data_IF_977288153786
#
_entry.id   IF_977288153786
#
_cell.length_a   1.000
_cell.length_b   1.000
_cell.length_c   1.000
_cell.angle_alpha   90.00
_cell.angle_beta   90.00
_cell.angle_gamma   90.00
#
_symmetry.space_group_name_H-M   'P 1'
#
loop_
_entity.id
_entity.type
_entity.pdbx_description
1 polymer ?
#
# COMPACT_ATOMS: atom_id res chain seq x y z
N UNK A 1 -4.29 2.29 11.81
CA UNK A 1 -3.82 1.34 10.75
C UNK A 1 -2.55 2.16 9.98
N UNK A 2 -1.99 0.98 9.05
CA UNK A 2 -0.60 0.93 8.53
C UNK A 2 -0.70 0.79 7.24
N UNK A 3 0.20 1.14 6.22
CA UNK A 3 -0.24 0.58 5.23
C UNK A 3 1.25 0.76 4.22
N UNK A 4 1.82 0.48 3.47
CA UNK A 4 3.18 0.35 2.62
C UNK A 4 2.36 0.26 1.22
N UNK A 5 2.62 1.43 0.50
CA UNK A 5 2.51 1.19 -1.22
C UNK A 5 3.47 0.82 -1.85
N UNK A 6 3.75 0.11 -2.49
CA UNK A 6 5.10 -0.33 -3.55
C UNK A 6 4.30 -0.20 -5.19
N UNK A 7 5.39 0.95 -5.24
CA UNK A 7 5.10 1.30 -6.62
C UNK A 7 4.30 2.91 -6.78
N UNK A 8 3.74 3.06 -7.71
CA UNK A 8 3.34 3.92 -8.39
C UNK A 8 4.02 5.17 -9.17
N UNK A 9 3.68 6.69 -9.19
CA UNK A 9 4.87 7.22 -9.52
C UNK A 9 5.29 8.53 -8.49
N UNK A 10 5.87 8.97 -8.78
CA UNK A 10 6.16 9.78 -8.09
C UNK A 10 5.41 11.15 -8.08
N UNK A 11 4.89 11.38 -8.81
CA UNK A 11 4.42 12.24 -8.74
C UNK A 11 3.03 12.47 -7.89
N UNK A 12 2.60 11.09 -7.50
CA UNK A 12 1.33 10.87 -6.99
C UNK A 12 1.41 10.65 -5.54
N UNK A 13 2.92 10.79 -4.98
CA UNK A 13 2.90 9.82 -3.47
C UNK A 13 2.50 11.05 -2.46
N UNK A 14 2.37 12.59 -3.26
CA UNK A 14 1.76 13.14 -2.18
C UNK A 14 -0.14 13.17 -1.81
N UNK A 15 -0.16 12.84 -3.14
CA UNK A 15 -2.50 12.21 -3.51
C UNK A 15 -2.34 10.93 -2.59
N UNK A 16 -1.09 10.15 -2.47
CA UNK A 16 -1.46 8.66 -1.74
C UNK A 16 -1.07 9.15 -0.49
N UNK A 17 -0.41 9.69 0.18
CA UNK A 17 -0.50 10.17 1.60
C UNK A 17 -1.39 11.20 2.26
N UNK A 18 -2.31 11.79 1.20
CA UNK A 18 -3.39 13.27 1.53
C UNK A 18 -4.33 11.89 1.50
N UNK A 19 -4.86 10.65 0.36
CA UNK A 19 -5.84 10.25 0.70
C UNK A 19 -5.73 9.26 2.41
N UNK A 20 -4.56 8.19 2.51
CA UNK A 20 -4.03 7.68 3.49
C UNK A 20 -4.39 8.33 4.81
N UNK A 21 -3.77 9.85 4.98
CA UNK A 21 -4.52 10.91 6.14
C UNK A 21 -6.00 10.94 6.07
N UNK A 22 -6.64 10.99 5.01
CA UNK A 22 -7.97 11.32 5.45
C UNK A 22 -8.66 10.12 6.06
N UNK A 23 -8.12 8.43 5.90
CA UNK A 23 -8.69 7.44 6.08
C UNK A 23 -8.14 7.10 8.15
N UNK A 24 -7.34 7.82 8.43
CA UNK A 24 -6.39 7.74 9.66
C UNK A 24 -5.91 7.10 9.46
N UNK A 25 -5.02 6.64 8.20
CA UNK A 25 -3.80 5.73 8.00
C UNK A 25 -2.40 6.07 7.47
N UNK A 26 -1.68 5.61 8.46
CA UNK A 26 -0.17 5.82 8.53
C UNK A 26 0.33 5.28 7.00
N UNK A 27 1.23 5.76 6.14
CA UNK A 27 1.40 5.45 4.71
C UNK A 27 2.96 5.27 5.09
N UNK A 28 3.72 4.73 4.24
CA UNK A 28 4.89 4.52 3.51
C UNK A 28 4.82 4.70 2.15
N UNK A 29 5.79 4.73 1.37
CA UNK A 29 5.23 4.81 -0.24
C UNK A 29 6.61 4.63 -0.76
N UNK A 30 7.11 3.66 -1.26
CA UNK A 30 7.94 2.97 -2.23
C UNK A 30 7.80 3.14 -3.60
N UNK A 31 7.94 4.01 -4.70
CA UNK A 31 7.96 4.43 -5.67
C UNK A 31 8.98 3.34 -6.72
N UNK A 32 10.42 3.66 -6.14
CA UNK A 32 11.06 3.02 -6.87
C UNK A 32 12.28 2.07 -5.74
N UNK A 33 13.04 1.43 -5.95
CA UNK A 33 13.73 0.54 -5.55
C UNK A 33 14.91 1.22 -4.39
N UNK A 34 15.00 1.43 -3.21
CA UNK A 34 15.74 1.88 -2.25
C UNK A 34 16.77 1.09 -1.77
N UNK A 35 18.15 1.16 -0.96
CA UNK A 35 18.82 0.04 -0.50
C UNK A 35 18.14 -0.33 1.09
N UNK A 36 17.47 0.44 1.56
CA UNK A 36 16.91 0.54 2.74
C UNK A 36 15.69 0.05 3.02
N UNK A 37 15.20 -0.41 1.62
CA UNK A 37 13.34 -0.87 1.30
C UNK A 37 12.96 -1.36 2.73
N UNK A 38 13.58 -3.05 2.46
CA UNK A 38 13.49 -4.16 3.31
C UNK A 38 13.28 -3.60 5.07
N UNK A 39 14.02 -2.76 5.23
CA UNK A 39 13.83 -2.47 6.41
C UNK A 39 13.21 -1.27 7.07
N UNK A 40 12.64 -0.28 6.11
CA UNK A 40 11.84 0.59 5.96
C UNK A 40 9.89 0.08 6.19
N UNK A 41 9.87 -1.18 5.41
CA UNK A 41 8.60 -1.66 5.25
C UNK A 41 8.08 -1.90 6.83
N UNK A 42 9.00 -2.72 7.88
CA UNK A 42 8.08 -2.85 8.93
C UNK A 42 7.22 -4.13 9.47
N UNK A 43 6.43 -3.01 9.93
CA UNK A 43 5.07 -4.41 10.02
C UNK A 43 3.64 -4.09 9.74
N UNK A 44 3.21 -3.44 8.72
CA UNK A 44 2.29 -2.83 8.27
C UNK A 44 0.95 -3.63 8.41
N UNK A 45 -0.55 -2.87 8.70
CA UNK A 45 -1.66 -4.27 8.20
C UNK A 45 -2.01 -4.07 7.14
N UNK A 46 -1.24 -3.87 6.24
CA UNK A 46 -1.62 -3.69 4.74
C UNK A 46 -0.33 -3.29 3.80
N UNK A 47 -0.19 -4.29 3.02
CA UNK A 47 0.68 -3.72 1.59
C UNK A 47 -0.18 -4.01 0.58
N UNK A 48 -0.29 -2.89 -0.18
CA UNK A 48 -0.75 -2.10 -1.71
C UNK A 48 0.39 -2.38 -2.61
N UNK A 49 0.57 -3.52 -3.57
CA UNK A 49 1.35 -3.75 -4.42
C UNK A 49 0.30 -2.72 -6.19
N UNK A 50 1.04 -1.86 -7.18
CA UNK A 50 1.00 -1.23 -7.74
C UNK A 50 1.10 -2.16 -9.12
N UNK A 51 0.45 -3.04 -9.60
CA UNK A 51 1.29 -4.21 -10.19
C UNK A 51 1.83 -3.52 -11.78
N UNK A 52 1.21 -2.72 -12.14
CA UNK A 52 1.66 -2.28 -13.38
C UNK A 52 2.77 -1.50 -13.22
N UNK A 53 3.42 -1.14 -12.29
CA UNK A 53 4.43 -0.02 -11.88
C UNK A 53 5.89 -0.70 -11.11
N UNK A 54 5.44 -1.52 -10.66
CA UNK A 54 6.29 -2.32 -9.65
C UNK A 54 7.23 -2.96 -10.35
N UNK A 55 8.54 -3.06 -9.63
CA UNK A 55 9.56 -4.09 -10.57
C UNK A 55 9.67 -5.94 -9.58
N UNK A 56 9.94 -6.69 -9.87
CA UNK A 56 9.72 -8.38 -9.34
C UNK A 56 10.37 -8.43 -8.25
N UNK A 57 11.80 -7.29 -8.51
CA UNK A 57 12.46 -7.61 -7.24
C UNK A 57 11.74 -6.74 -6.16
N UNK A 58 11.55 -5.65 -5.81
CA UNK A 58 10.36 -4.80 -5.42
C UNK A 58 9.25 -5.72 -4.44
N UNK A 59 8.42 -5.88 -5.18
CA UNK A 59 7.93 -7.69 -4.88
C UNK A 59 8.12 -8.32 -4.17
N UNK A 60 9.11 -8.61 -4.48
CA UNK A 60 10.08 -9.91 -3.89
C UNK A 60 10.62 -9.73 -2.82
N UNK A 61 10.81 -8.49 -2.27
CA UNK A 61 10.82 -7.59 -1.08
C UNK A 61 9.77 -7.84 -0.02
N UNK A 62 8.80 -7.27 -0.52
CA UNK A 62 7.41 -6.55 -0.20
C UNK A 62 7.23 -8.13 0.79
N UNK A 63 7.10 -8.67 -0.05
CA UNK A 63 6.38 -10.40 0.13
C UNK A 63 7.04 -11.08 0.96
N UNK A 64 8.67 -10.95 1.15
CA UNK A 64 9.38 -11.53 2.09
C UNK A 64 9.17 -10.87 3.44
N UNK A 65 8.82 -9.78 3.22
CA UNK A 65 8.64 -8.55 4.69
C UNK A 65 7.45 -8.65 5.26
N UNK A 66 6.44 -9.15 4.25
CA UNK A 66 5.00 -9.09 4.58
C UNK A 66 4.66 -9.77 6.04
N UNK A 67 5.11 -10.59 6.52
CA UNK A 67 4.42 -10.93 7.67
C UNK A 67 3.15 -11.33 8.17
N UNK A 68 2.33 -11.02 8.91
CA UNK A 68 0.87 -11.20 8.74
C UNK A 68 0.23 -9.73 8.17
N UNK A 69 1.21 -8.84 7.71
CA UNK A 69 -0.03 -7.97 6.54
C UNK A 69 -0.91 -8.35 5.61
N UNK A 70 -2.14 -7.99 5.24
CA UNK A 70 -2.72 -8.23 3.96
C UNK A 70 -2.21 -7.54 3.00
N UNK A 71 -2.04 -8.32 1.69
CA UNK A 71 -1.30 -7.85 0.60
C UNK A 71 -2.80 -7.77 -0.60
N UNK A 72 -2.59 -6.67 -0.92
CA UNK A 72 -3.87 -6.31 -2.19
C UNK A 72 -2.97 -5.83 -3.12
N UNK A 73 -3.33 -6.59 -3.82
CA UNK A 73 -3.21 -6.63 -5.18
C UNK A 73 -3.71 -5.18 -6.30
N UNK A 74 -3.16 -4.42 -6.76
CA UNK A 74 -3.88 -3.31 -7.73
C UNK A 74 -2.84 -3.08 -8.54
N UNK A 75 -3.99 -3.03 -10.07
CA UNK A 75 -3.09 -3.02 -11.08
C UNK A 75 -3.01 -1.46 -12.04
N UNK A 76 -3.79 -0.70 -11.57
CA UNK A 76 -4.41 0.66 -11.53
C UNK A 76 -4.00 1.45 -10.72
N UNK A 77 -2.37 2.80 -10.63
CA UNK A 77 -1.40 3.22 -9.67
C UNK A 77 -2.22 4.62 -9.42
N UNK A 78 -3.95 4.73 -9.62
CA UNK A 78 -4.54 6.39 -9.18
C UNK A 78 -5.34 6.34 -8.22
N UNK A 79 -5.27 7.02 -7.82
CA UNK A 79 -6.34 7.83 -7.29
C UNK A 79 -7.58 7.42 -6.49
N UNK A 80 -8.13 7.23 -7.43
CA UNK A 80 -9.62 6.45 -7.49
C UNK A 80 -9.45 5.19 -7.25
N UNK A 81 -7.97 4.06 -7.89
CA UNK A 81 -8.24 2.74 -7.41
C UNK A 81 -7.71 2.83 -5.70
N UNK A 82 -6.70 4.00 -5.04
CA UNK A 82 -6.88 3.76 -3.76
C UNK A 82 -8.36 4.36 -3.14
N UNK A 83 -8.51 4.92 -3.74
CA UNK A 83 -9.84 5.23 -2.39
C UNK A 83 -10.93 4.00 -2.51
N UNK A 84 -10.68 3.29 -3.64
CA UNK A 84 -11.50 1.98 -3.57
C UNK A 84 -10.65 1.04 -3.04
N UNK A 85 -9.74 0.80 -2.85
CA UNK A 85 -8.66 0.05 -1.71
C UNK A 85 -9.64 0.28 -0.46
N UNK A 86 -9.82 1.28 -0.13
CA UNK A 86 -10.06 2.22 1.22
C UNK A 86 -11.31 1.76 1.53
N UNK A 87 -12.39 1.65 0.69
CA UNK A 87 -13.53 1.45 0.46
C UNK A 87 -14.02 0.26 0.96
N UNK A 88 -13.15 -1.11 0.50
CA UNK A 88 -13.38 -2.42 0.94
C UNK A 88 -12.82 -3.07 1.95
N UNK A 89 -11.57 -2.33 2.37
CA UNK A 89 -11.11 -2.45 3.87
C UNK A 89 -12.44 -2.15 5.09
N UNK A 90 -12.63 -0.90 4.90
CA UNK A 90 -13.77 -0.21 5.53
C UNK A 90 -15.46 -1.12 5.68
N UNK A 91 -15.71 -1.42 4.24
CA UNK A 91 -16.66 -2.37 4.60
C UNK A 91 -16.38 -3.41 4.59
N UNK A 92 -15.36 -4.24 4.47
CA UNK A 92 -14.97 -5.51 5.58
C UNK A 92 -14.90 -5.62 6.98
N UNK A 93 -14.35 -4.47 7.39
CA UNK A 93 -14.58 -4.09 8.90
C UNK A 93 -15.86 -3.50 9.00
N UNK A 94 -16.64 -3.27 8.48
CA UNK A 94 -17.97 -3.07 9.02
C UNK A 94 -18.68 -4.48 8.58
N UNK A 95 -18.32 -5.41 8.73
CA UNK A 95 -18.88 -6.54 7.84
C UNK A 95 -18.51 -7.47 9.35
N UNK A 96 -17.47 -7.39 9.76
CA UNK A 96 -16.97 -8.62 10.65
C UNK A 96 -17.38 -7.74 12.12
N UNK A 97 -17.76 -6.73 12.26
CA UNK A 97 -18.56 -6.00 13.32
C UNK A 97 -19.58 -6.39 13.68
N UNK A 98 -20.47 -6.90 12.74
CA UNK A 98 -21.84 -7.39 12.81
C UNK A 98 -21.79 -8.87 13.04
#
# INVERSE_FOLDING_TARGET
MSMVIIGGHDRMVRQYKQICKQHQCKVKVFTQMSANMKEQIGKPDFIVLFTNTVSHKMVRIAMSEAGNANIIRCHTSSSTALNEIFENIENTELTKAN
#
